data_IF_059204516921
#
_entry.id   IF_059204516921
#
_cell.length_a   1.000
_cell.length_b   1.000
_cell.length_c   1.000
_cell.angle_alpha   90.00
_cell.angle_beta   90.00
_cell.angle_gamma   90.00
#
_symmetry.space_group_name_H-M   'P 1'
#
loop_
_entity.id
_entity.type
_entity.pdbx_description
1 polymer ?
#
# COMPACT_ATOMS: atom_id res chain seq x y z
N UNK A 1 -73.73 14.92 -27.80
CA UNK A 1 -72.83 14.44 -28.49
C UNK A 1 -71.25 14.84 -27.99
N UNK A 2 -71.62 15.12 -26.49
CA UNK A 2 -70.45 15.32 -25.61
C UNK A 2 -69.67 14.47 -24.95
N UNK A 3 -70.01 12.69 -25.31
CA UNK A 3 -69.44 11.48 -24.50
C UNK A 3 -68.24 11.23 -25.55
N UNK A 4 -67.80 11.29 -26.30
CA UNK A 4 -66.68 11.54 -27.12
C UNK A 4 -65.11 11.54 -27.40
N UNK A 5 -65.23 12.77 -26.50
CA UNK A 5 -64.44 13.65 -26.75
C UNK A 5 -62.90 13.25 -25.20
N UNK A 6 -63.35 12.80 -24.08
CA UNK A 6 -63.25 12.60 -22.97
C UNK A 6 -61.31 11.38 -23.13
N UNK A 7 -61.62 10.48 -24.20
CA UNK A 7 -60.43 9.68 -24.27
C UNK A 7 -58.74 10.11 -24.88
N UNK A 8 -58.91 11.32 -25.74
CA UNK A 8 -58.29 11.75 -26.06
C UNK A 8 -57.11 12.34 -25.14
N UNK A 9 -57.80 13.69 -24.01
CA UNK A 9 -56.76 14.13 -23.57
C UNK A 9 -55.95 12.98 -22.34
N UNK A 10 -56.84 11.87 -21.95
CA UNK A 10 -56.27 11.07 -20.90
C UNK A 10 -55.45 10.55 -21.61
N UNK A 11 -55.61 10.01 -23.41
CA UNK A 11 -54.52 9.10 -23.67
C UNK A 11 -53.23 10.23 -24.11
N UNK A 12 -53.60 11.35 -24.67
CA UNK A 12 -52.35 12.30 -24.57
C UNK A 12 -51.65 12.55 -23.08
N UNK A 13 -52.07 12.00 -21.98
CA UNK A 13 -51.36 12.45 -20.84
C UNK A 13 -50.74 10.96 -20.47
N UNK A 14 -51.11 10.09 -20.51
CA UNK A 14 -50.60 8.36 -20.76
C UNK A 14 -49.28 8.85 -21.88
N UNK A 15 -49.98 9.18 -22.66
CA UNK A 15 -48.30 9.14 -23.98
C UNK A 15 -47.27 9.99 -23.62
N UNK A 16 -47.43 11.24 -22.31
CA UNK A 16 -46.38 12.15 -22.22
C UNK A 16 -45.44 11.01 -20.86
N UNK A 17 -46.84 10.66 -20.06
CA UNK A 17 -45.95 10.11 -19.11
C UNK A 17 -44.98 8.92 -19.45
N UNK A 18 -45.21 8.23 -20.55
CA UNK A 18 -44.59 6.99 -21.35
C UNK A 18 -43.45 7.56 -21.48
N UNK A 19 -43.22 9.06 -22.56
CA UNK A 19 -42.24 9.73 -23.05
C UNK A 19 -41.16 10.21 -22.33
N UNK A 20 -41.17 10.55 -20.36
CA UNK A 20 -40.30 10.40 -20.09
C UNK A 20 -39.28 9.45 -19.65
N UNK A 21 -39.35 8.68 -20.00
CA UNK A 21 -38.39 7.40 -19.88
C UNK A 21 -37.16 7.17 -20.84
N UNK A 22 -36.98 8.33 -21.87
CA UNK A 22 -36.38 8.33 -23.08
C UNK A 22 -34.77 8.94 -21.86
N UNK A 23 -34.26 7.96 -21.03
CA UNK A 23 -32.59 8.94 -21.08
C UNK A 23 -32.16 8.90 -21.91
N UNK A 24 -31.66 10.05 -22.94
CA UNK A 24 -30.99 10.09 -23.89
C UNK A 24 -29.66 9.80 -23.13
N UNK A 25 -29.37 8.80 -22.32
CA UNK A 25 -27.96 8.73 -21.64
C UNK A 25 -27.29 8.70 -22.84
N UNK A 26 -26.13 9.38 -22.96
CA UNK A 26 -24.94 9.47 -23.48
C UNK A 26 -23.94 8.53 -23.30
N UNK A 27 -23.60 8.18 -24.58
CA UNK A 27 -22.22 6.77 -24.11
C UNK A 27 -20.65 7.39 -24.16
N UNK A 28 -19.95 7.07 -23.49
CA UNK A 28 -18.49 7.24 -23.78
C UNK A 28 -17.70 5.83 -23.73
N UNK A 29 -16.21 6.44 -24.76
CA UNK A 29 -15.45 5.66 -24.78
C UNK A 29 -14.48 5.62 -23.46
N UNK A 30 -14.03 4.63 -22.84
CA UNK A 30 -12.88 4.53 -21.80
C UNK A 30 -11.91 3.53 -22.35
N UNK A 31 -10.88 4.23 -22.20
CA UNK A 31 -9.62 3.78 -22.85
C UNK A 31 -8.39 3.24 -21.12
N UNK A 32 -7.65 2.83 -21.54
CA UNK A 32 -6.19 2.61 -20.80
C UNK A 32 -5.41 3.26 -21.25
N UNK A 33 -4.58 4.29 -21.96
CA UNK A 33 -3.84 4.25 -22.84
C UNK A 33 -2.07 3.89 -22.38
N UNK A 34 -1.82 3.51 -21.05
CA UNK A 34 -0.73 3.28 -20.76
C UNK A 34 -1.34 2.03 -19.38
N UNK A 35 -1.51 1.36 -19.76
CA UNK A 35 -1.81 -0.13 -18.60
C UNK A 35 -0.58 0.10 -17.97
N UNK A 36 -0.61 -0.32 -16.64
CA UNK A 36 0.73 -0.90 -15.61
C UNK A 36 1.32 -2.02 -15.85
N UNK A 37 2.25 -2.25 -16.30
CA UNK A 37 3.18 -3.48 -16.66
C UNK A 37 3.07 -4.51 -15.02
N UNK A 38 2.34 -5.45 -14.90
CA UNK A 38 2.84 -6.32 -14.12
C UNK A 38 3.01 -5.37 -12.58
N UNK A 39 1.41 -4.97 -11.74
CA UNK A 39 1.84 -4.20 -10.71
C UNK A 39 1.81 -5.04 -9.87
N UNK A 40 2.23 -5.05 -8.32
CA UNK A 40 2.53 -5.75 -7.19
C UNK A 40 0.99 -6.03 -6.74
N UNK A 41 0.30 -7.10 -6.35
CA UNK A 41 -0.32 -7.28 -5.12
C UNK A 41 -0.01 -6.81 -3.90
N UNK A 42 -1.11 -6.19 -3.30
CA UNK A 42 -1.31 -5.27 -2.25
C UNK A 42 -0.50 -3.85 -2.16
N UNK A 43 0.10 -3.28 -3.29
CA UNK A 43 0.29 -2.09 -3.57
C UNK A 43 -0.51 -1.24 -3.92
N UNK A 44 -0.55 0.25 -4.11
CA UNK A 44 -1.32 1.19 -4.72
C UNK A 44 -0.78 1.37 -6.06
N UNK A 45 -1.56 1.02 -6.76
CA UNK A 45 -1.68 1.19 -8.64
C UNK A 45 -2.45 2.49 -8.79
N UNK A 46 -1.38 3.23 -10.01
CA UNK A 46 -2.50 4.64 -10.81
C UNK A 46 -2.71 4.19 -12.23
N UNK A 47 -3.87 3.79 -11.94
CA UNK A 47 -4.42 3.58 -14.11
C UNK A 47 -4.79 4.91 -14.09
N UNK A 48 -4.55 5.22 -15.49
CA UNK A 48 -4.92 6.82 -16.35
C UNK A 48 -5.88 5.92 -17.31
N UNK A 49 -6.98 7.16 -17.60
CA UNK A 49 -7.69 6.42 -18.35
C UNK A 49 -7.82 8.23 -19.19
N UNK A 50 -8.47 7.43 -20.41
CA UNK A 50 -8.82 8.81 -21.65
C UNK A 50 -10.72 8.29 -21.85
N UNK A 51 -11.54 9.51 -21.37
CA UNK A 51 -12.78 9.15 -21.47
C UNK A 51 -13.54 10.23 -22.97
N UNK A 52 -14.01 9.29 -23.82
CA UNK A 52 -13.98 10.36 -24.84
C UNK A 52 -15.78 9.93 -24.91
N UNK A 53 -16.90 11.17 -25.17
CA UNK A 53 -18.04 11.16 -25.03
C UNK A 53 -18.48 10.79 -26.99
N UNK A 54 -19.36 9.76 -26.84
CA UNK A 54 -19.36 9.27 -28.49
C UNK A 54 -18.13 8.91 -29.57
N UNK A 55 -16.89 8.30 -27.94
CA UNK A 55 -15.52 8.12 -28.81
C UNK A 55 -14.22 9.62 -29.40
N UNK A 56 -15.68 10.53 -29.43
CA UNK A 56 -14.81 11.62 -30.60
C UNK A 56 -14.28 12.51 -29.14
N UNK A 57 -15.69 13.08 -27.89
CA UNK A 57 -15.15 14.27 -27.44
C UNK A 57 -14.61 13.99 -26.14
N UNK A 58 -13.75 14.95 -25.85
CA UNK A 58 -12.94 14.55 -24.38
C UNK A 58 -14.00 15.40 -23.51
N UNK A 59 -14.12 14.72 -22.14
CA UNK A 59 -15.32 15.12 -21.13
C UNK A 59 -14.70 14.74 -19.59
N UNK A 60 -14.41 15.80 -19.00
CA UNK A 60 -14.45 15.60 -18.01
C UNK A 60 -15.02 15.80 -16.43
N UNK A 61 -16.48 16.24 -16.54
CA UNK A 61 -17.72 15.80 -15.78
C UNK A 61 -17.96 14.73 -15.07
N UNK A 62 -18.11 13.62 -15.79
CA UNK A 62 -18.68 12.26 -15.44
C UNK A 62 -17.75 11.98 -14.43
N UNK A 63 -18.76 11.24 -13.08
CA UNK A 63 -17.85 10.43 -11.99
C UNK A 63 -18.06 9.08 -12.15
N UNK A 64 -17.03 8.68 -12.69
CA UNK A 64 -16.25 7.39 -13.01
C UNK A 64 -15.44 6.73 -11.94
N UNK A 65 -16.51 5.62 -11.62
CA UNK A 65 -16.15 4.49 -10.86
C UNK A 65 -15.40 3.16 -11.29
N UNK A 66 -13.97 3.23 -11.31
CA UNK A 66 -13.16 2.19 -11.85
C UNK A 66 -13.25 1.02 -11.17
N UNK A 67 -13.59 -0.45 -11.50
CA UNK A 67 -13.81 -1.60 -11.16
C UNK A 67 -12.92 -2.81 -11.74
N UNK A 68 -12.06 -3.54 -10.57
CA UNK A 68 -11.26 -4.51 -11.14
C UNK A 68 -12.04 -5.89 -10.83
N UNK A 69 -11.77 -6.17 -11.26
CA UNK A 69 -11.95 -8.03 -10.96
C UNK A 69 -11.34 -9.33 -11.70
N UNK A 70 -10.69 -9.58 -10.45
CA UNK A 70 -9.70 -11.26 -10.69
C UNK A 70 -10.78 -12.32 -11.05
N UNK A 71 -10.17 -12.42 -12.53
CA UNK A 71 -10.73 -13.15 -13.48
C UNK A 71 -10.88 -14.79 -13.09
N UNK A 72 -9.48 -14.92 -12.09
CA UNK A 72 -10.02 -16.87 -11.40
C UNK A 72 -10.55 -16.67 -9.73
N UNK A 73 -10.95 -15.67 -9.40
CA UNK A 73 -11.19 -15.67 -8.14
C UNK A 73 -12.69 -14.99 -8.03
N UNK A 74 -12.87 -14.20 -9.08
CA UNK A 74 -14.31 -13.09 -8.72
C UNK A 74 -13.79 -11.59 -7.51
N UNK A 75 -12.78 -11.72 -7.08
CA UNK A 75 -12.54 -10.74 -5.88
C UNK A 75 -11.99 -9.90 -6.82
N UNK A 76 -13.27 -8.16 -6.25
CA UNK A 76 -13.23 -6.85 -6.66
C UNK A 76 -12.55 -5.99 -6.16
N UNK A 77 -12.21 -5.00 -6.85
CA UNK A 77 -11.72 -3.69 -6.06
C UNK A 77 -12.23 -2.70 -7.03
N UNK A 78 -12.11 -1.50 -6.26
CA UNK A 78 -12.74 -0.32 -7.25
C UNK A 78 -12.05 0.92 -6.43
N UNK A 79 -12.31 2.08 -7.53
CA UNK A 79 -11.90 3.22 -6.91
C UNK A 79 -12.50 4.23 -7.64
N UNK A 80 -12.57 5.77 -7.48
CA UNK A 80 -13.19 6.44 -8.15
C UNK A 80 -12.05 7.28 -8.96
N UNK A 81 -12.34 7.17 -10.05
CA UNK A 81 -11.27 8.27 -10.55
C UNK A 81 -11.75 9.60 -10.91
N UNK A 82 -10.61 10.60 -10.61
CA UNK A 82 -10.19 11.75 -10.71
C UNK A 82 -10.09 12.56 -11.69
N UNK A 83 -10.75 13.60 -12.56
CA UNK A 83 -10.33 14.06 -13.64
C UNK A 83 -8.47 15.03 -13.40
N UNK A 84 -7.89 14.58 -14.36
CA UNK A 84 -6.59 14.56 -14.51
C UNK A 84 -5.80 15.32 -15.58
N UNK A 85 -5.16 16.75 -16.10
CA UNK A 85 -4.87 17.10 -16.93
C UNK A 85 -5.69 17.78 -18.03
N UNK A 86 -5.20 17.61 -18.88
CA UNK A 86 -6.25 18.26 -20.41
C UNK A 86 -7.90 17.29 -19.82
N UNK A 87 -8.95 18.11 -20.66
CA UNK A 87 -10.28 17.13 -20.86
C UNK A 87 -10.48 15.61 -21.32
N UNK A 88 -11.26 14.78 -20.57
CA UNK A 88 -11.10 13.82 -20.91
C UNK A 88 -10.01 12.46 -19.94
N UNK A 89 -9.30 13.24 -19.44
CA UNK A 89 -7.98 12.77 -18.91
C UNK A 89 -8.71 12.46 -17.30
N UNK A 90 -8.11 11.68 -16.51
CA UNK A 90 -8.45 10.74 -15.53
C UNK A 90 -7.24 9.52 -14.75
N UNK A 91 -7.63 9.85 -13.76
CA UNK A 91 -6.94 8.88 -13.09
C UNK A 91 -7.41 8.20 -11.69
N UNK A 92 -7.15 6.77 -11.40
CA UNK A 92 -7.75 6.06 -10.13
C UNK A 92 -6.54 5.71 -9.89
N UNK A 93 -6.56 5.53 -8.44
CA UNK A 93 -5.88 4.57 -7.18
C UNK A 93 -5.97 3.16 -7.05
N UNK A 94 -6.46 2.41 -7.59
CA UNK A 94 -6.47 0.92 -7.48
C UNK A 94 -5.65 0.23 -6.62
N UNK A 95 -6.01 -0.95 -5.32
CA UNK A 95 -5.25 -1.76 -4.57
C UNK A 95 -5.30 -3.02 -4.89
N UNK A 96 -4.61 -4.01 -5.47
CA UNK A 96 -5.26 -5.16 -6.18
C UNK A 96 -4.51 -6.20 -5.25
N UNK A 97 -5.86 -6.85 -4.19
CA UNK A 97 -5.91 -7.54 -3.18
C UNK A 97 -4.60 -8.78 -3.46
N UNK A 98 -5.01 -9.34 -4.42
CA UNK A 98 -4.07 -11.00 -4.75
C UNK A 98 -3.53 -10.40 -6.35
N UNK A 99 -2.75 -12.12 -6.54
CA UNK A 99 -2.23 -11.56 -7.95
C UNK A 99 -2.86 -12.18 -8.98
N UNK A 100 -2.47 -11.84 -10.29
CA UNK A 100 -3.46 -12.94 -11.01
C UNK A 100 -3.79 -12.25 -11.90
N UNK A 101 -4.37 -12.48 -13.51
CA UNK A 101 -5.22 -12.05 -14.54
C UNK A 101 -6.64 -10.75 -13.64
N UNK A 102 -6.64 -9.22 -13.85
CA UNK A 102 -7.99 -8.65 -13.50
C UNK A 102 -8.56 -7.91 -14.51
N UNK A 103 -9.58 -7.68 -14.62
CA UNK A 103 -10.08 -7.25 -15.78
C UNK A 103 -10.54 -6.33 -15.10
N UNK A 104 -10.85 -4.81 -15.97
CA UNK A 104 -10.75 -2.98 -15.44
C UNK A 104 -11.87 -2.90 -16.03
N UNK A 105 -13.16 -2.68 -15.66
CA UNK A 105 -14.64 -2.03 -16.19
C UNK A 105 -14.81 -0.42 -15.74
N UNK A 106 -15.99 -0.26 -16.09
CA UNK A 106 -16.00 2.00 -15.74
C UNK A 106 -17.35 1.55 -15.91
N UNK A 107 -17.65 2.53 -14.66
CA UNK A 107 -19.10 2.37 -14.36
C UNK A 107 -18.99 4.43 -14.14
N UNK A 108 -20.01 4.54 -14.51
CA UNK A 108 -20.38 6.02 -14.00
C UNK A 108 -22.47 6.57 -14.29
N UNK A 109 -22.81 7.23 -13.24
CA UNK A 109 -24.40 7.46 -13.06
C UNK A 109 -25.03 8.25 -14.38
N UNK A 110 -24.02 8.94 -14.73
CA UNK A 110 -24.20 10.32 -15.67
C UNK A 110 -24.18 9.65 -17.35
N UNK A 111 -23.16 8.69 -17.76
CA UNK A 111 -23.08 8.17 -18.74
C UNK A 111 -22.88 6.69 -19.10
N UNK A 112 -23.54 5.77 -20.33
CA UNK A 112 -23.34 4.51 -20.23
C UNK A 112 -21.69 4.68 -20.79
N UNK A 113 -20.86 3.44 -20.15
CA UNK A 113 -19.33 3.52 -20.18
C UNK A 113 -18.98 2.30 -21.24
N UNK A 114 -18.09 2.25 -21.96
CA UNK A 114 -18.01 1.41 -22.96
C UNK A 114 -16.04 1.25 -22.90
N UNK A 115 -15.48 0.20 -22.40
CA UNK A 115 -14.20 -0.06 -22.18
C UNK A 115 -14.22 -0.67 -21.27
N UNK A 116 -13.05 -1.82 -21.22
CA UNK A 116 -12.51 -3.17 -20.53
C UNK A 116 -10.81 -2.85 -20.74
N UNK A 117 -10.01 -2.96 -20.21
CA UNK A 117 -8.98 -3.69 -19.80
C UNK A 117 -8.49 -4.45 -19.19
N UNK A 118 -7.46 -5.51 -19.71
CA UNK A 118 -6.90 -7.00 -18.44
C UNK A 118 -5.51 -5.80 -18.50
N UNK A 119 -5.70 -6.39 -16.94
CA UNK A 119 -3.54 -6.63 -16.42
C UNK A 119 -3.14 -7.69 -15.60
N UNK A 120 -1.86 -7.96 -15.66
CA UNK A 120 -1.24 -9.05 -14.77
C UNK A 120 -1.04 -8.50 -13.71
N UNK A 121 -1.45 -9.22 -12.42
CA UNK A 121 -0.63 -7.71 -11.01
C UNK A 121 -0.15 -9.02 -10.74
N UNK A 122 1.35 -9.17 -10.52
CA UNK A 122 2.46 -10.11 -9.64
C UNK A 122 2.26 -10.16 -8.36
N UNK A 123 3.12 -11.55 -8.36
CA UNK A 123 3.14 -11.25 -6.46
C UNK A 123 3.42 -10.32 -5.42
N UNK A 124 2.65 -10.72 -4.33
CA UNK A 124 3.00 -8.75 -3.52
C UNK A 124 4.61 -9.10 -3.21
N UNK A 125 5.47 -7.88 -3.44
CA UNK A 125 6.60 -7.75 -2.94
C UNK A 125 6.87 -8.22 -1.33
N UNK A 126 7.16 -9.36 -1.60
CA UNK A 126 7.67 -9.86 -0.16
C UNK A 126 8.79 -8.89 0.10
N UNK A 127 8.66 -8.14 1.39
CA UNK A 127 10.05 -7.57 1.49
C UNK A 127 10.91 -8.82 1.87
N UNK A 128 12.09 -8.58 1.13
CA UNK A 128 12.91 -10.27 2.40
C UNK A 128 13.17 -8.82 3.27
N UNK A 129 12.98 -10.32 4.29
CA UNK A 129 13.44 -9.88 5.59
C UNK A 129 14.87 -9.01 6.04
N UNK A 130 14.76 -7.97 6.31
CA UNK A 130 15.37 -7.11 6.65
C UNK A 130 16.84 -8.19 7.03
N UNK A 131 17.92 -8.73 6.43
CA UNK A 131 18.79 -9.72 7.18
C UNK A 131 19.16 -9.05 8.18
N UNK A 132 18.77 -8.87 9.48
CA UNK A 132 18.93 -8.48 10.83
C UNK A 132 20.28 -8.42 10.56
N UNK A 133 21.12 -7.02 10.21
CA UNK A 133 22.30 -7.15 10.46
C UNK A 133 22.65 -8.14 12.01
N UNK A 134 23.20 -8.95 12.12
CA UNK A 134 23.80 -9.46 13.08
C UNK A 134 24.82 -8.70 13.55
N UNK A 135 24.55 -7.65 13.83
CA UNK A 135 25.58 -7.00 15.11
C UNK A 135 25.88 -8.08 15.67
N UNK A 136 27.14 -8.99 15.15
CA UNK A 136 28.14 -9.15 15.99
C UNK A 136 28.62 -8.45 17.05
N UNK A 137 27.98 -7.85 18.09
CA UNK A 137 28.14 -7.67 19.19
C UNK A 137 28.89 -8.34 20.50
N UNK A 138 30.43 -8.39 20.11
CA UNK A 138 31.01 -9.38 20.42
C UNK A 138 31.01 -8.52 22.19
N UNK A 139 30.01 -9.64 22.42
CA UNK A 139 29.35 -9.63 24.22
C UNK A 139 30.36 -9.25 25.12
N UNK A 140 30.86 -7.95 25.33
CA UNK A 140 32.02 -7.17 26.05
C UNK A 140 31.92 -7.89 27.33
N UNK A 141 30.59 -8.76 28.17
CA UNK A 141 30.13 -9.13 29.63
C UNK A 141 31.32 -10.05 29.81
N UNK A 142 31.85 -11.02 29.46
CA UNK A 142 32.86 -12.01 29.62
C UNK A 142 34.29 -11.59 29.33
N UNK A 143 34.72 -10.53 28.46
CA UNK A 143 35.78 -9.84 28.63
C UNK A 143 36.15 -8.67 29.66
N UNK A 144 35.20 -7.83 29.99
CA UNK A 144 35.34 -7.07 31.45
C UNK A 144 35.28 -7.99 32.86
N UNK A 145 34.43 -9.43 32.44
CA UNK A 145 34.24 -10.37 33.91
C UNK A 145 35.77 -10.71 34.33
N UNK A 146 36.99 -11.47 32.74
CA UNK A 146 38.06 -11.54 33.10
C UNK A 146 38.93 -10.65 33.43
N UNK A 147 38.73 -9.32 32.92
CA UNK A 147 39.72 -8.78 33.41
C UNK A 147 39.34 -7.71 35.02
N UNK A 148 37.97 -7.44 35.24
CA UNK A 148 38.12 -7.56 36.62
C UNK A 148 38.59 -8.31 37.31
N UNK A 149 38.30 -9.98 37.67
CA UNK A 149 39.16 -10.96 37.99
C UNK A 149 40.98 -10.73 38.05
N UNK A 150 41.28 -10.71 36.93
CA UNK A 150 42.78 -10.55 37.01
C UNK A 150 43.18 -9.82 37.31
N UNK A 151 42.74 -8.03 37.40
CA UNK A 151 43.15 -6.84 38.31
C UNK A 151 42.80 -7.14 39.76
N UNK A 152 41.66 -7.66 40.19
CA UNK A 152 41.50 -8.04 41.50
C UNK A 152 42.12 -8.98 42.56
N UNK A 153 43.10 -9.91 41.83
CA UNK A 153 44.60 -11.03 41.50
C UNK A 153 45.33 -10.36 41.87
N UNK A 154 46.00 -9.35 41.16
CA UNK A 154 47.06 -8.59 41.03
C UNK A 154 46.98 -7.56 42.38
N UNK A 155 45.89 -7.10 42.56
CA UNK A 155 45.62 -6.11 43.89
C UNK A 155 46.11 -7.25 44.93
N UNK A 156 45.44 -8.36 45.13
CA UNK A 156 45.84 -9.08 46.38
C UNK A 156 47.05 -9.66 46.80
N UNK A 157 47.60 -9.96 44.95
CA UNK A 157 49.10 -10.58 45.12
C UNK A 157 49.98 -9.28 45.52
N UNK A 158 49.90 -7.91 45.10
CA UNK A 158 50.63 -6.94 46.03
C UNK A 158 50.58 -6.18 47.44
N UNK A 159 49.18 -6.71 47.80
CA UNK A 159 48.86 -6.89 49.00
C UNK A 159 49.80 -7.41 50.08
N UNK A 160 49.97 -8.98 49.52
CA UNK A 160 50.41 -10.32 50.45
C UNK A 160 51.96 -9.58 50.08
N UNK A 161 52.33 -9.35 48.91
CA UNK A 161 53.83 -9.02 49.20
C UNK A 161 53.98 -7.56 49.77
N UNK A 162 53.27 -6.46 49.99
CA UNK A 162 53.48 -5.51 51.20
C UNK A 162 53.68 -5.68 52.50
N UNK A 163 52.51 -6.76 52.65
CA UNK A 163 52.71 -7.37 54.24
C UNK A 163 53.89 -8.30 54.86
N UNK A 164 54.87 -9.09 53.66
CA UNK A 164 56.06 -9.80 53.97
C UNK A 164 56.82 -8.86 54.50
N UNK A 165 57.01 -7.59 53.23
CA UNK A 165 58.01 -6.95 53.44
C UNK A 165 57.99 -6.26 54.82
N UNK A 166 56.63 -5.80 55.38
CA UNK A 166 56.49 -5.00 56.57
C UNK A 166 56.94 -6.21 57.84
N UNK A 167 57.18 -7.54 57.69
CA UNK A 167 57.14 -8.60 58.66
C UNK A 167 58.44 -8.53 58.63
N UNK A 168 59.08 -9.03 57.64
CA UNK A 168 60.51 -8.80 57.29
C UNK A 168 61.31 -7.92 58.25
N UNK A 169 60.78 -6.44 57.56
CA UNK A 169 61.40 -5.45 58.73
C UNK A 169 61.29 -4.95 59.89
N UNK A 170 59.90 -5.82 60.49
CA UNK A 170 59.82 -5.62 61.82
C UNK A 170 60.62 -6.59 62.86
N UNK A 171 60.81 -7.96 61.86
CA UNK A 171 61.62 -9.30 62.61
C UNK A 171 63.13 -8.45 62.71
N UNK A 172 64.05 -7.80 61.40
CA UNK A 172 65.28 -6.86 61.59
C UNK A 172 65.48 -6.50 63.10
N UNK A 173 64.47 -5.49 62.72
CA UNK A 173 64.31 -4.58 64.27
C UNK A 173 64.70 -4.92 65.65
N UNK A 174 64.04 -6.46 66.00
CA UNK A 174 64.15 -7.05 67.13
C UNK A 174 65.20 -7.24 67.70
N UNK A 175 66.33 -8.07 66.56
CA UNK A 175 67.53 -8.57 66.59
C UNK A 175 68.46 -7.47 66.60
N UNK A 176 68.18 -6.36 66.29
CA UNK A 176 69.62 -5.15 66.49
C UNK A 176 68.97 -4.39 67.91
N UNK A 177 68.63 -4.91 69.10
CA UNK A 177 68.32 -4.30 70.46
C UNK A 177 68.52 -5.38 71.54
N UNK A 178 69.33 -6.04 70.95
CA UNK A 178 70.05 -6.93 72.27
C UNK A 178 71.69 -7.09 71.95
#
# INVERSE_FOLDING_TARGET
MLRRLLPLPLAALAALALASTALAGGWAQVTVPNPPADPPAGEETTIELNVLQHGVTPVSWPRITVIATNVATDETTAAQATASGPDGHYTAKLRFPSEGEWTISFVSPELQMDGTATLNVSPALVAAPAAAAATSGVDMLPVALVLMVALFAAIAIAAAIMRSRDGARAATRVTART
#
